data_IF_792504761150
#
_entry.id   IF_792504761150
#
_cell.length_a   1.000
_cell.length_b   1.000
_cell.length_c   1.000
_cell.angle_alpha   90.00
_cell.angle_beta   90.00
_cell.angle_gamma   90.00
#
_symmetry.space_group_name_H-M   'P 1'
#
loop_
_entity.id
_entity.type
_entity.pdbx_description
1 polymer ?
#
# COMPACT_ATOMS: atom_id res chain seq x y z
N UNK A 1 7.31 28.48 13.13
CA UNK A 1 7.49 28.03 11.72
C UNK A 1 6.44 26.68 11.21
N UNK A 2 6.06 27.32 10.08
CA UNK A 2 4.68 26.18 9.25
C UNK A 2 5.03 24.54 9.67
N UNK A 3 4.22 24.39 10.17
CA UNK A 3 3.96 22.69 10.36
C UNK A 3 4.20 22.03 8.86
N UNK A 4 3.51 22.70 7.99
CA UNK A 4 3.58 22.37 6.79
C UNK A 4 5.17 22.29 5.80
N UNK A 5 5.65 23.27 5.94
CA UNK A 5 6.87 24.32 5.64
C UNK A 5 7.66 22.79 5.98
N UNK A 6 7.56 22.31 7.04
CA UNK A 6 8.84 21.53 7.52
C UNK A 6 8.32 20.04 6.98
N UNK A 7 6.99 19.98 6.97
CA UNK A 7 6.79 18.34 6.04
C UNK A 7 7.41 18.45 5.31
N UNK A 8 7.23 19.65 4.17
CA UNK A 8 7.68 19.66 3.09
C UNK A 8 9.28 19.64 2.85
N UNK A 9 9.55 20.00 3.97
CA UNK A 9 11.39 19.75 3.38
C UNK A 9 11.62 18.40 3.79
N UNK A 10 10.93 18.14 5.02
CA UNK A 10 11.32 16.67 4.97
C UNK A 10 10.93 15.75 3.83
N UNK A 11 9.83 15.89 3.03
CA UNK A 11 8.94 15.24 2.11
C UNK A 11 9.93 15.23 0.71
N UNK A 12 10.70 16.25 0.37
CA UNK A 12 11.56 16.57 -0.99
C UNK A 12 12.75 16.45 -0.30
N UNK A 13 13.32 16.06 0.53
CA UNK A 13 14.56 15.18 0.99
C UNK A 13 14.72 13.83 1.14
N UNK A 14 13.57 13.48 1.17
CA UNK A 14 13.20 11.78 1.20
C UNK A 14 12.93 11.62 0.16
N UNK A 15 11.94 11.99 -0.86
CA UNK A 15 12.12 11.90 -2.07
C UNK A 15 13.18 11.97 -2.88
N UNK A 16 13.96 12.87 -2.82
CA UNK A 16 15.19 12.92 -3.68
C UNK A 16 15.73 11.64 -3.27
N UNK A 17 16.14 11.41 -1.76
CA UNK A 17 16.83 10.34 -1.29
C UNK A 17 16.12 8.82 -1.99
N UNK A 18 15.25 8.52 -2.33
CA UNK A 18 15.06 7.60 -2.88
C UNK A 18 15.22 7.26 -4.50
N UNK A 19 15.01 8.61 -5.17
CA UNK A 19 14.70 8.54 -6.61
C UNK A 19 16.42 8.50 -6.62
N UNK A 20 17.08 9.11 -6.26
CA UNK A 20 18.90 8.90 -6.00
C UNK A 20 19.55 7.57 -5.76
N UNK A 21 18.67 6.46 -5.52
CA UNK A 21 18.76 5.58 -5.23
C UNK A 21 18.27 4.48 -6.11
N UNK A 22 18.52 3.44 -6.51
CA UNK A 22 18.56 2.39 -7.77
C UNK A 22 17.10 1.60 -7.50
N UNK A 23 16.95 1.67 -6.49
CA UNK A 23 15.58 0.69 -5.42
C UNK A 23 14.11 1.18 -6.06
N UNK A 24 13.69 2.80 -5.84
CA UNK A 24 12.94 3.31 -6.93
C UNK A 24 12.44 2.50 -8.20
N UNK A 25 14.20 3.17 -8.52
CA UNK A 25 13.40 2.48 -10.44
C UNK A 25 13.16 1.05 -10.43
N UNK A 26 13.81 0.33 -9.77
CA UNK A 26 13.74 -1.43 -9.81
C UNK A 26 12.25 -1.18 -9.40
N UNK A 27 11.72 -0.88 -8.23
CA UNK A 27 10.56 -0.62 -7.94
C UNK A 27 9.42 -0.71 -8.71
N UNK A 28 9.76 0.53 -9.48
CA UNK A 28 8.35 1.10 -10.59
C UNK A 28 8.80 -0.01 -11.83
N UNK A 29 9.73 -0.17 -12.44
CA UNK A 29 9.81 -1.22 -13.15
C UNK A 29 9.10 -2.40 -13.18
N UNK A 30 9.87 -3.01 -12.11
CA UNK A 30 9.06 -4.46 -11.59
C UNK A 30 7.46 -4.66 -11.41
N UNK A 31 7.09 -3.59 -11.00
CA UNK A 31 5.50 -3.57 -10.80
C UNK A 31 4.98 -3.38 -11.90
N UNK A 32 5.39 -2.37 -12.62
CA UNK A 32 4.38 -1.99 -14.56
C UNK A 32 4.58 -3.74 -14.85
N UNK A 33 6.25 -3.85 -14.94
CA UNK A 33 6.46 -5.42 -16.12
C UNK A 33 5.57 -6.71 -15.40
N UNK A 34 5.71 -6.65 -13.77
CA UNK A 34 4.75 -7.76 -13.08
C UNK A 34 3.10 -7.87 -13.59
N UNK A 35 2.73 -6.26 -13.16
CA UNK A 35 0.80 -6.11 -13.26
C UNK A 35 0.25 -6.11 -14.75
N UNK A 36 1.24 -6.07 -15.43
CA UNK A 36 1.45 -6.12 -17.38
C UNK A 36 0.98 -7.78 -17.81
N UNK A 37 2.51 -8.05 -17.70
CA UNK A 37 2.73 -9.64 -17.39
C UNK A 37 1.82 -10.25 -17.13
N UNK A 38 1.25 -10.39 -15.61
CA UNK A 38 0.18 -11.26 -15.28
C UNK A 38 -1.74 -10.82 -16.01
N UNK A 39 -1.31 -9.68 -16.27
CA UNK A 39 -2.74 -8.95 -17.24
C UNK A 39 -3.02 -9.98 -18.70
N UNK A 40 -1.87 -9.43 -19.17
CA UNK A 40 -1.70 -10.32 -20.73
C UNK A 40 -1.34 -11.57 -20.47
N UNK A 41 -0.55 -12.46 -19.50
CA UNK A 41 -0.19 -14.29 -20.04
C UNK A 41 -1.36 -14.73 -19.24
N UNK A 42 -1.71 -13.96 -17.74
CA UNK A 42 -1.92 -15.17 -17.23
C UNK A 42 -4.07 -15.24 -16.98
N UNK A 43 -4.39 -14.11 -17.46
CA UNK A 43 -6.24 -13.83 -17.40
C UNK A 43 -6.93 -13.96 -18.68
N UNK A 44 -5.57 -14.65 -19.91
CA UNK A 44 -6.07 -14.19 -21.18
C UNK A 44 -6.74 -13.26 -21.74
N UNK A 45 -6.74 -11.93 -21.68
CA UNK A 45 -7.37 -10.86 -22.00
C UNK A 45 -7.60 -10.49 -23.28
N UNK A 46 -7.34 -11.31 -24.29
CA UNK A 46 -7.77 -11.14 -25.84
C UNK A 46 -7.78 -12.33 -26.23
N UNK A 47 -8.49 -13.52 -25.40
CA UNK A 47 -8.81 -14.85 -25.79
C UNK A 47 -10.53 -14.29 -26.14
N UNK A 48 -10.79 -15.04 -27.84
CA UNK A 48 -12.01 -14.45 -28.22
C UNK A 48 -13.22 -15.16 -27.23
N UNK A 49 -12.84 -15.94 -26.00
CA UNK A 49 -14.07 -16.07 -25.36
C UNK A 49 -14.12 -15.62 -24.12
N UNK A 50 -13.52 -14.78 -24.03
CA UNK A 50 -13.39 -13.87 -22.46
C UNK A 50 -14.48 -13.28 -22.17
N UNK A 51 -15.24 -13.85 -21.57
CA UNK A 51 -16.53 -13.90 -21.23
C UNK A 51 -16.34 -12.71 -19.94
N UNK A 52 -15.59 -12.24 -19.54
CA UNK A 52 -14.81 -11.22 -18.19
C UNK A 52 -13.73 -9.99 -18.87
N UNK A 53 -13.84 -9.95 -20.25
CA UNK A 53 -12.54 -8.88 -20.41
C UNK A 53 -12.64 -7.59 -19.64
N UNK A 54 -13.19 -7.20 -18.55
CA UNK A 54 -13.75 -6.11 -17.56
C UNK A 54 -12.14 -5.95 -17.26
N UNK A 55 -11.67 -4.53 -16.75
CA UNK A 55 -10.15 -4.12 -15.68
C UNK A 55 -10.42 -4.74 -14.55
N UNK A 56 -11.59 -5.01 -14.01
CA UNK A 56 -11.92 -5.06 -12.75
C UNK A 56 -11.19 -6.37 -12.30
N UNK A 57 -11.68 -7.88 -13.31
CA UNK A 57 -10.79 -8.86 -13.02
C UNK A 57 -9.85 -9.15 -13.64
N UNK A 58 -9.11 -8.88 -14.65
CA UNK A 58 -8.37 -8.98 -15.34
C UNK A 58 -7.06 -8.08 -15.27
N UNK A 59 -7.35 -7.02 -14.58
CA UNK A 59 -6.05 -5.73 -14.45
C UNK A 59 -6.03 -5.65 -12.97
N UNK A 60 -6.94 -5.13 -12.23
CA UNK A 60 -7.11 -4.78 -10.80
C UNK A 60 -7.06 -5.54 -9.84
N UNK A 61 -7.10 -6.98 -9.89
CA UNK A 61 -6.44 -8.16 -9.25
C UNK A 61 -5.56 -8.16 -8.82
N UNK A 62 -4.62 -7.55 -10.07
CA UNK A 62 -3.50 -8.41 -9.70
C UNK A 62 -1.97 -6.96 -9.01
N UNK A 63 -2.31 -5.91 -8.82
CA UNK A 63 -1.75 -5.13 -8.31
C UNK A 63 -2.24 -4.83 -6.71
N UNK A 64 -2.77 -5.81 -6.15
CA UNK A 64 -3.31 -5.82 -4.79
C UNK A 64 -1.92 -6.87 -4.25
N UNK A 65 -1.73 -7.90 -5.27
CA UNK A 65 -0.91 -8.89 -4.69
C UNK A 65 0.30 -8.56 -4.83
N UNK A 66 0.85 -7.65 -5.70
CA UNK A 66 1.93 -6.92 -5.85
C UNK A 66 1.96 -5.71 -5.35
N UNK A 67 1.29 -5.30 -4.80
CA UNK A 67 1.70 -3.86 -3.90
C UNK A 67 1.68 -5.13 -2.00
N UNK A 68 1.39 -5.88 -2.02
CA UNK A 68 1.53 -6.54 -0.99
C UNK A 68 2.76 -7.01 -0.16
N UNK A 69 3.62 -7.21 -1.43
CA UNK A 69 5.02 -7.50 -1.50
C UNK A 69 5.73 -6.17 -1.94
N UNK A 70 5.49 -5.17 -2.78
CA UNK A 70 6.37 -4.48 -3.08
C UNK A 70 6.48 -3.20 -2.01
N UNK A 71 4.73 -3.12 -1.53
CA UNK A 71 5.00 -1.68 -0.46
C UNK A 71 5.80 -2.06 0.43
N UNK A 72 6.14 -3.13 1.11
CA UNK A 72 6.54 -3.57 2.33
C UNK A 72 7.98 -3.22 1.65
N UNK A 73 8.39 -3.68 0.38
CA UNK A 73 9.57 -3.40 0.05
C UNK A 73 10.36 -1.97 -0.14
N UNK A 74 9.33 -0.94 -0.75
CA UNK A 74 10.08 0.65 -0.34
C UNK A 74 9.90 0.72 1.21
N UNK A 75 8.92 0.51 2.31
CA UNK A 75 8.58 0.60 3.38
C UNK A 75 9.78 0.36 4.63
N UNK A 76 10.90 -0.54 4.16
CA UNK A 76 11.88 -1.04 5.20
C UNK A 76 12.72 -0.39 5.40
N UNK A 77 13.08 0.34 4.73
CA UNK A 77 13.99 1.28 5.00
C UNK A 77 13.85 2.59 5.62
N UNK A 78 12.44 2.68 5.78
CA UNK A 78 11.79 4.41 6.16
C UNK A 78 12.43 4.57 7.51
N UNK A 79 12.80 3.69 8.72
CA UNK A 79 13.37 3.74 10.09
C UNK A 79 14.48 2.82 10.64
N UNK A 80 14.58 1.61 9.71
CA UNK A 80 15.18 0.27 10.29
C UNK A 80 16.67 0.90 9.60
N UNK A 81 17.04 1.41 8.33
CA UNK A 81 18.25 1.95 8.27
C UNK A 81 18.55 3.15 9.21
N UNK A 82 18.25 4.19 9.41
CA UNK A 82 18.70 5.37 10.54
C UNK A 82 18.89 4.68 11.88
N UNK A 83 18.30 3.56 12.35
CA UNK A 83 18.12 2.83 13.53
C UNK A 83 19.79 1.88 13.62
N UNK A 84 20.00 1.31 12.60
CA UNK A 84 21.09 0.49 12.53
C UNK A 84 22.31 1.40 12.31
N UNK A 85 21.87 2.86 11.99
CA UNK A 85 23.36 4.07 11.25
C UNK A 85 23.93 4.26 12.95
N UNK A 86 22.29 4.71 13.56
CA UNK A 86 22.17 5.76 14.77
C UNK A 86 22.25 7.08 14.20
N UNK A 87 21.57 7.23 13.01
CA UNK A 87 21.14 8.38 12.65
C UNK A 87 20.11 9.15 13.17
N UNK A 88 19.36 7.95 13.81
CA UNK A 88 17.46 8.70 14.21
C UNK A 88 18.17 9.32 15.67
N UNK A 89 18.76 9.26 16.26
CA UNK A 89 19.24 10.19 17.77
C UNK A 89 19.53 12.02 17.14
N UNK A 90 20.56 11.92 16.01
CA UNK A 90 20.50 13.39 14.98
C UNK A 90 19.08 13.74 14.83
N UNK A 91 18.43 12.61 14.10
CA UNK A 91 17.13 13.59 14.11
C UNK A 91 16.59 14.01 15.09
N UNK A 92 15.95 13.56 16.13
CA UNK A 92 15.44 14.04 17.21
C UNK A 92 15.95 15.06 17.92
N UNK A 93 17.56 15.70 17.78
CA UNK A 93 17.93 16.68 18.28
C UNK A 93 17.79 17.86 17.05
N UNK A 94 17.28 17.62 16.37
CA UNK A 94 16.71 18.86 15.41
C UNK A 94 15.58 19.28 15.71
N UNK A 95 15.28 20.95 15.51
CA UNK A 95 13.70 21.52 16.11
C UNK A 95 12.72 21.27 15.32
N UNK A 96 12.64 19.69 14.57
CA UNK A 96 11.20 19.46 13.94
C UNK A 96 11.06 18.37 14.48
N UNK A 97 9.03 18.77 15.30
CA UNK A 97 8.50 17.66 15.90
C UNK A 97 8.65 16.04 15.04
N UNK A 98 8.66 15.40 15.71
CA UNK A 98 8.43 13.68 15.44
C UNK A 98 7.70 13.20 14.68
N UNK A 99 6.50 13.95 14.68
CA UNK A 99 5.21 14.09 13.60
C UNK A 99 5.58 14.50 12.34
N UNK A 100 6.34 15.53 11.76
CA UNK A 100 6.84 16.41 10.72
C UNK A 100 7.84 15.31 10.19
N UNK A 101 8.34 14.69 10.86
CA UNK A 101 9.51 13.74 9.81
C UNK A 101 8.85 12.45 9.65
N UNK A 102 7.97 11.76 10.77
CA UNK A 102 6.65 10.76 9.88
C UNK A 102 5.99 10.74 8.73
N UNK A 103 5.54 11.95 8.78
CA UNK A 103 4.50 12.38 7.42
C UNK A 103 5.02 12.37 6.17
N UNK A 104 6.15 12.90 6.49
CA UNK A 104 7.02 13.43 5.04
C UNK A 104 7.86 11.82 4.80
N UNK A 105 8.21 11.63 5.57
CA UNK A 105 9.09 10.05 5.29
C UNK A 105 8.17 9.56 4.61
N UNK A 106 6.33 9.02 5.26
CA UNK A 106 5.77 7.93 4.55
C UNK A 106 5.08 8.72 3.28
N UNK A 107 4.80 10.11 3.20
CA UNK A 107 4.37 10.86 2.12
C UNK A 107 5.54 10.62 0.91
N UNK A 108 6.88 10.85 0.94
CA UNK A 108 7.55 10.32 0.28
C UNK A 108 7.74 8.93 -0.43
N UNK A 109 7.32 7.98 0.32
CA UNK A 109 7.30 6.72 0.45
C UNK A 109 6.02 6.43 -0.48
N UNK A 110 4.91 7.00 -0.07
CA UNK A 110 3.71 6.67 -0.78
C UNK A 110 3.84 7.30 -2.31
N UNK A 111 4.23 8.33 -2.33
CA UNK A 111 4.85 9.07 -3.92
C UNK A 111 5.32 8.23 -4.65
N UNK A 112 6.27 7.39 -4.53
CA UNK A 112 6.65 6.11 -5.37
C UNK A 112 6.07 4.95 -5.92
N UNK A 113 4.73 4.78 -4.85
CA UNK A 113 3.71 3.39 -5.30
C UNK A 113 3.05 4.31 -6.02
N UNK A 114 2.77 5.25 -6.08
CA UNK A 114 1.27 6.02 -6.62
C UNK A 114 2.03 6.18 -8.29
N UNK A 115 3.32 6.70 -8.51
CA UNK A 115 3.71 6.95 -9.79
C UNK A 115 4.15 5.52 -10.07
N UNK A 116 4.52 4.75 -9.83
CA UNK A 116 4.26 3.07 -9.91
C UNK A 116 2.95 2.37 -10.80
N UNK A 117 2.13 2.89 -9.64
CA UNK A 117 0.70 2.72 -9.79
C UNK A 117 0.23 3.33 -11.14
N UNK A 118 0.30 4.90 -11.11
CA UNK A 118 -0.01 5.65 -12.21
C UNK A 118 0.90 5.13 -13.42
N UNK A 119 1.99 5.24 -13.66
CA UNK A 119 2.84 4.06 -14.70
C UNK A 119 2.26 2.99 -15.73
N UNK A 120 1.31 2.45 -14.71
CA UNK A 120 0.29 1.71 -15.36
C UNK A 120 -0.77 1.68 -16.21
N UNK A 121 -1.11 3.26 -16.63
CA UNK A 121 -2.02 4.05 -16.84
C UNK A 121 -2.03 3.87 -18.66
N UNK A 122 -0.77 3.31 -19.10
CA UNK A 122 -1.01 3.11 -21.00
C UNK A 122 -2.03 2.33 -21.24
N UNK A 123 -2.21 0.75 -19.62
CA UNK A 123 -3.57 -0.28 -20.09
C UNK A 123 -4.28 0.40 -20.30
N UNK A 124 -5.16 1.45 -19.26
CA UNK A 124 -6.13 2.31 -19.69
C UNK A 124 -6.23 2.80 -21.25
N UNK A 125 -5.50 3.22 -21.90
CA UNK A 125 -5.57 4.16 -22.97
C UNK A 125 -5.81 2.45 -23.93
N UNK A 126 -4.88 1.73 -24.01
CA UNK A 126 -5.25 0.62 -24.80
C UNK A 126 -6.55 0.12 -24.54
N UNK A 127 -6.91 -0.15 -23.65
CA UNK A 127 -8.63 -0.70 -23.79
C UNK A 127 -9.48 0.11 -24.11
N UNK A 128 -9.47 1.47 -23.65
CA UNK A 128 -9.94 2.47 -24.32
C UNK A 128 -10.22 2.77 -26.29
N UNK A 129 -9.06 2.41 -26.44
CA UNK A 129 -8.95 2.20 -27.82
C UNK A 129 -9.40 0.93 -28.21
N UNK A 130 -9.95 -0.44 -27.69
CA UNK A 130 -9.80 -1.58 -27.56
C UNK A 130 -11.81 -1.81 -27.68
N UNK A 131 -12.35 -0.83 -27.24
CA UNK A 131 -13.93 -0.87 -26.52
C UNK A 131 -13.87 0.20 -25.72
N UNK A 132 -14.94 -0.19 -25.05
CA UNK A 132 -15.86 1.03 -24.42
C UNK A 132 -15.99 0.61 -22.72
N UNK A 133 -14.47 1.13 -22.00
CA UNK A 133 -14.67 0.32 -20.81
C UNK A 133 -15.51 1.04 -19.50
N UNK A 134 -15.59 0.63 -18.32
CA UNK A 134 -16.32 1.51 -17.64
C UNK A 134 -15.48 2.44 -16.68
N UNK A 135 -15.20 3.44 -16.66
CA UNK A 135 -14.92 4.35 -15.98
C UNK A 135 -14.76 4.33 -14.73
N UNK A 136 -16.04 3.96 -13.97
CA UNK A 136 -16.09 3.96 -12.73
C UNK A 136 -15.37 3.20 -12.50
N UNK A 137 -15.02 2.00 -12.94
CA UNK A 137 -14.20 0.69 -12.52
C UNK A 137 -12.73 1.25 -12.47
N UNK A 138 -12.37 1.70 -13.98
CA UNK A 138 -11.03 2.35 -13.52
C UNK A 138 -10.71 2.96 -12.60
N UNK A 139 -11.16 4.34 -12.19
CA UNK A 139 -11.29 5.29 -11.02
C UNK A 139 -11.17 4.63 -9.87
N UNK A 140 -12.05 3.63 -9.73
CA UNK A 140 -12.36 3.39 -8.23
C UNK A 140 -11.00 2.05 -7.90
N UNK A 141 -10.75 1.59 -9.36
CA UNK A 141 -9.69 0.54 -9.26
C UNK A 141 -8.17 1.04 -8.91
N UNK A 142 -7.63 2.24 -9.58
CA UNK A 142 -6.31 3.00 -9.51
C UNK A 142 -6.73 3.68 -7.57
N UNK A 143 -8.09 4.00 -7.21
CA UNK A 143 -7.83 4.82 -5.91
C UNK A 143 -7.86 3.55 -5.13
N UNK A 144 -8.67 2.05 -5.11
CA UNK A 144 -8.54 1.40 -4.53
C UNK A 144 -6.86 0.63 -4.22
N UNK A 145 -5.98 1.32 -5.32
CA UNK A 145 -4.37 0.17 -5.43
C UNK A 145 -3.89 1.43 -4.74
N UNK A 146 -4.17 2.52 -4.62
CA UNK A 146 -3.31 3.88 -3.93
C UNK A 146 -3.46 3.64 -2.75
N UNK A 147 -5.08 3.64 -2.17
CA UNK A 147 -5.52 3.46 -0.22
C UNK A 147 -4.77 2.06 0.29
N UNK A 148 -4.75 0.96 -0.65
CA UNK A 148 -4.37 -0.51 -0.27
C UNK A 148 -2.14 -0.24 -0.09
N UNK A 149 -2.28 0.29 -1.25
CA UNK A 149 -0.71 0.90 -1.02
C UNK A 149 -0.32 1.74 0.02
N UNK A 150 -0.85 2.57 0.77
CA UNK A 150 -1.09 3.16 1.64
C UNK A 150 -1.01 2.95 2.94
N UNK A 151 -1.88 1.76 2.90
CA UNK A 151 -2.32 1.09 4.21
C UNK A 151 -1.22 0.25 4.59
N UNK A 152 -0.49 -0.59 3.49
CA UNK A 152 0.54 -1.89 3.29
C UNK A 152 1.77 -1.16 3.95
N UNK A 153 1.83 -0.12 3.52
CA UNK A 153 3.38 0.62 3.95
C UNK A 153 3.13 1.64 4.86
N UNK A 154 1.97 1.80 5.82
CA UNK A 154 1.75 2.53 7.10
C UNK A 154 1.81 1.22 8.24
N UNK A 155 1.48 0.15 7.69
CA UNK A 155 2.00 -0.97 8.46
C UNK A 155 3.41 -1.35 8.31
N UNK A 156 4.34 -0.92 7.36
CA UNK A 156 5.63 -1.50 7.14
C UNK A 156 6.24 0.07 8.15
N UNK A 157 6.04 1.00 7.70
CA UNK A 157 6.47 1.74 8.85
C UNK A 157 6.63 2.01 10.29
N UNK A 158 5.67 1.61 10.78
CA UNK A 158 5.39 0.82 11.94
C UNK A 158 6.39 -0.46 12.17
N UNK A 159 6.56 -1.45 11.20
CA UNK A 159 7.26 -2.45 12.00
C UNK A 159 8.46 -1.79 11.54
N UNK A 160 8.89 -0.96 10.85
CA UNK A 160 10.42 -0.43 10.34
C UNK A 160 10.90 0.39 11.24
N UNK A 161 10.43 1.22 12.09
CA UNK A 161 10.35 1.60 13.61
C UNK A 161 10.85 1.07 14.80
N UNK A 162 10.20 -0.29 14.86
CA UNK A 162 10.08 -1.65 15.68
C UNK A 162 11.73 -2.13 15.57
N UNK A 163 12.37 -2.06 14.37
CA UNK A 163 13.56 -3.11 13.63
C UNK A 163 14.56 -2.52 13.32
N UNK A 164 15.61 -2.85 13.61
CA UNK A 164 17.21 -2.48 13.27
C UNK A 164 17.19 -2.81 11.77
N UNK A 165 16.85 -4.28 11.24
CA UNK A 165 17.11 -4.56 9.83
C UNK A 165 16.10 -4.47 9.08
N UNK A 166 16.50 -4.04 7.75
CA UNK A 166 15.10 -3.80 7.19
C UNK A 166 15.09 -5.25 6.60
N UNK A 167 15.68 -6.48 6.32
CA UNK A 167 15.43 -7.67 6.31
C UNK A 167 14.10 -8.28 6.92
N UNK A 168 14.57 -8.32 8.27
CA UNK A 168 13.53 -8.48 9.59
C UNK A 168 12.26 -7.37 9.22
N UNK A 169 12.43 -6.55 8.85
CA UNK A 169 11.10 -5.57 8.73
C UNK A 169 9.87 -6.00 7.48
N UNK A 170 11.03 -6.11 6.43
CA UNK A 170 10.02 -6.74 5.31
C UNK A 170 9.63 -8.40 5.38
N UNK A 171 10.09 -9.47 6.44
CA UNK A 171 9.33 -10.17 6.52
C UNK A 171 8.16 -9.96 7.54
N UNK A 172 8.25 -9.49 8.80
CA UNK A 172 7.28 -9.24 9.48
C UNK A 172 5.98 -8.17 8.57
N UNK A 173 6.32 -7.07 8.50
CA UNK A 173 5.73 -6.25 7.68
C UNK A 173 4.73 -7.62 6.67
N UNK A 174 5.41 -7.91 5.40
CA UNK A 174 4.22 -9.06 4.47
C UNK A 174 3.76 -10.16 5.39
N UNK A 175 4.24 -10.22 6.52
CA UNK A 175 3.28 -11.55 7.23
C UNK A 175 2.08 -10.98 7.63
N UNK A 176 2.13 -9.88 8.16
CA UNK A 176 1.06 -8.81 8.64
C UNK A 176 0.16 -8.71 7.66
N UNK A 177 0.67 -8.17 6.68
CA UNK A 177 -0.22 -7.50 5.18
C UNK A 177 -1.24 -8.82 4.68
N UNK A 178 -0.24 -10.34 4.50
CA UNK A 178 -0.53 -11.20 4.20
C UNK A 178 -2.03 -12.10 5.31
N UNK A 179 -1.33 -11.80 6.59
CA UNK A 179 -2.54 -12.27 7.25
C UNK A 179 -3.72 -11.21 7.46
N UNK A 180 -3.40 -10.01 7.54
CA UNK A 180 -4.65 -8.78 7.20
C UNK A 180 -5.60 -9.11 5.62
N UNK A 181 -4.81 -9.60 4.80
CA UNK A 181 -5.47 -9.82 3.51
C UNK A 181 -6.24 -11.55 3.89
N UNK A 182 -5.18 -12.33 4.34
CA UNK A 182 -6.33 -13.69 4.23
C UNK A 182 -7.56 -13.82 5.09
N UNK A 183 -7.35 -12.79 6.15
CA UNK A 183 -8.55 -12.93 7.28
C UNK A 183 -10.12 -12.59 6.50
N UNK A 184 -9.91 -11.78 5.62
CA UNK A 184 -11.42 -11.11 4.87
C UNK A 184 -11.10 -12.01 3.42
N UNK A 185 -10.62 -13.33 2.79
CA UNK A 185 -10.79 -13.96 1.56
C UNK A 185 -12.15 -14.76 1.60
N UNK A 186 -13.12 -14.86 0.82
CA UNK A 186 -14.38 -15.41 0.57
C UNK A 186 -14.37 -17.01 1.74
N UNK A 187 -13.38 -18.10 1.09
CA UNK A 187 -13.72 -19.08 1.70
C UNK A 187 -13.07 -18.82 3.56
N UNK A 188 -12.41 -18.39 3.77
CA UNK A 188 -12.17 -18.06 5.21
C UNK A 188 -13.32 -17.21 6.19
N UNK A 189 -14.53 -16.44 5.42
CA UNK A 189 -15.54 -15.87 5.81
C UNK A 189 -16.37 -17.03 5.85
N UNK A 190 -16.38 -17.42 4.98
CA UNK A 190 -17.72 -19.07 4.64
C UNK A 190 -17.26 -19.42 5.68
N UNK A 191 -16.22 -20.21 5.71
CA UNK A 191 -15.81 -21.18 7.38
C UNK A 191 -15.96 -20.69 8.84
N UNK A 192 -15.85 -19.18 9.03
CA UNK A 192 -16.19 -18.65 10.16
C UNK A 192 -17.70 -18.46 10.12
N UNK A 193 -18.43 -18.37 9.17
CA UNK A 193 -19.90 -18.13 9.21
C UNK A 193 -20.68 -19.76 9.60
N UNK A 194 -20.23 -20.65 8.72
CA UNK A 194 -20.12 -22.14 9.17
C UNK A 194 -20.17 -22.70 10.64
N UNK A 195 -19.07 -22.72 11.26
CA UNK A 195 -18.14 -23.05 12.15
C UNK A 195 -18.55 -22.15 13.79
N UNK A 196 -18.39 -20.54 13.18
CA UNK A 196 -18.41 -19.99 14.97
C UNK A 196 -20.07 -19.23 14.28
N UNK A 197 -19.87 -18.03 13.53
CA UNK A 197 -21.11 -17.59 14.00
C UNK A 197 -21.65 -16.61 12.87
N UNK A 198 -21.92 -16.19 12.06
CA UNK A 198 -22.28 -14.96 11.19
C UNK A 198 -21.55 -13.66 11.46
N UNK A 199 -21.85 -13.51 12.83
CA UNK A 199 -21.27 -12.25 12.87
C UNK A 199 -20.26 -11.96 13.44
N UNK A 200 -19.56 -13.20 13.53
CA UNK A 200 -18.00 -13.23 13.21
C UNK A 200 -17.33 -12.93 11.95
N UNK A 201 -17.97 -13.47 10.87
CA UNK A 201 -17.16 -13.45 9.62
C UNK A 201 -17.68 -11.80 9.38
N UNK A 202 -18.88 -11.27 9.97
CA UNK A 202 -19.04 -9.68 9.48
C UNK A 202 -18.00 -9.39 10.00
N UNK A 203 -17.81 -9.15 11.79
CA UNK A 203 -16.20 -8.45 11.90
C UNK A 203 -15.27 -8.67 10.95
N UNK A 204 -14.73 -10.21 11.02
CA UNK A 204 -13.71 -10.19 10.15
C UNK A 204 -13.08 -9.85 8.54
N UNK A 205 -14.79 -9.68 7.93
CA UNK A 205 -14.59 -9.09 6.65
C UNK A 205 -14.26 -7.46 7.18
N UNK A 206 -14.67 -7.23 7.87
CA UNK A 206 -15.10 -5.45 8.10
C UNK A 206 -13.23 -4.98 8.60
N UNK A 207 -12.80 -5.76 8.95
CA UNK A 207 -11.45 -5.91 9.82
C UNK A 207 -10.49 -5.98 8.46
N UNK A 208 -10.62 -6.61 7.82
CA UNK A 208 -9.71 -7.44 6.56
C UNK A 208 -9.20 -6.69 5.51
N UNK A 209 -8.63 -6.16 4.67
CA UNK A 209 -8.17 -5.39 3.31
C UNK A 209 -9.25 -5.64 2.32
N UNK A 210 -9.14 -7.12 2.26
CA UNK A 210 -9.46 -7.59 0.68
C UNK A 210 -11.03 -7.36 0.29
N UNK A 211 -12.13 -7.10 1.64
CA UNK A 211 -13.84 -6.94 1.38
C UNK A 211 -13.43 -5.54 0.76
N UNK A 212 -12.80 -4.24 1.30
CA UNK A 212 -12.51 -3.06 1.13
C UNK A 212 -12.20 -2.94 -0.54
N UNK A 213 -11.10 -3.73 -0.37
CA UNK A 213 -10.41 -3.00 -1.90
C UNK A 213 -11.35 -3.64 -3.02
N UNK A 214 -11.71 -5.11 -2.98
CA UNK A 214 -13.08 -5.99 -3.43
C UNK A 214 -14.27 -4.81 -4.00
N UNK A 215 -14.45 -4.18 -3.14
CA UNK A 215 -15.71 -3.05 -3.39
C UNK A 215 -15.37 -1.80 -4.14
N UNK A 216 -13.83 -1.21 -3.56
CA UNK A 216 -13.77 0.02 -4.21
C UNK A 216 -13.28 -0.57 -5.90
N UNK A 217 -12.46 -1.39 -6.06
CA UNK A 217 -12.32 -2.02 -7.17
C UNK A 217 -13.40 -2.01 -8.47
N UNK A 218 -14.34 -2.55 -8.43
CA UNK A 218 -15.69 -2.60 -8.87
C UNK A 218 -16.55 -0.87 -8.95
N UNK A 219 -15.40 0.20 -8.63
CA UNK A 219 -16.25 1.43 -8.71
C UNK A 219 -17.01 2.10 -7.79
N UNK A 220 -17.30 1.19 -6.90
CA UNK A 220 -17.97 1.47 -5.56
C UNK A 220 -17.37 2.01 -4.62
N UNK A 221 -16.89 3.40 -4.42
CA UNK A 221 -16.11 4.06 -2.93
C UNK A 221 -17.40 4.22 -1.88
N UNK A 222 -17.42 3.69 -1.12
CA UNK A 222 -17.97 3.84 0.12
C UNK A 222 -17.20 4.41 1.30
N UNK A 223 -18.10 5.21 1.86
CA UNK A 223 -17.43 5.74 2.84
C UNK A 223 -16.58 4.98 4.28
N UNK A 224 -17.42 3.91 4.45
CA UNK A 224 -17.19 2.71 5.28
C UNK A 224 -15.37 2.19 4.46
N UNK A 225 -15.07 2.56 3.39
CA UNK A 225 -13.71 1.84 3.01
C UNK A 225 -13.04 3.13 2.84
N UNK A 226 -13.57 4.28 2.84
CA UNK A 226 -12.24 5.08 2.78
C UNK A 226 -11.79 5.24 4.56
N UNK A 227 -12.96 5.03 5.30
CA UNK A 227 -12.17 5.75 7.12
C UNK A 227 -12.04 4.35 7.35
N UNK A 228 -11.63 2.90 6.78
CA UNK A 228 -10.64 1.71 7.42
C UNK A 228 -9.72 2.17 6.40
N UNK A 229 -9.33 2.50 5.70
CA UNK A 229 -7.68 2.81 5.06
C UNK A 229 -7.61 3.91 6.20
N UNK A 230 -7.92 5.20 6.06
CA UNK A 230 -7.75 6.41 7.06
C UNK A 230 -7.36 5.82 8.21
N UNK A 231 -8.52 4.90 8.94
CA UNK A 231 -8.10 4.75 10.14
C UNK A 231 -6.74 3.47 10.33
N UNK A 232 -6.51 3.09 9.41
CA UNK A 232 -5.34 2.03 9.27
C UNK A 232 -4.31 2.92 9.40
N UNK A 233 -4.56 3.74 8.49
CA UNK A 233 -2.92 4.46 7.97
C UNK A 233 -2.50 5.22 9.55
N UNK A 234 -3.83 6.38 10.05
CA UNK A 234 -3.45 6.98 10.96
C UNK A 234 -3.04 6.40 12.30
N UNK A 235 -3.64 4.71 12.86
CA UNK A 235 -3.33 3.84 13.59
C UNK A 235 -1.86 3.47 13.38
N UNK A 236 -1.22 2.77 12.52
CA UNK A 236 -0.29 2.51 12.17
C UNK A 236 1.06 4.13 12.17
N UNK A 237 0.73 5.09 11.48
CA UNK A 237 1.62 6.37 11.86
C UNK A 237 1.64 6.72 13.63
N UNK A 238 0.35 6.11 13.97
CA UNK A 238 0.54 6.56 15.57
C UNK A 238 1.55 6.05 16.04
N UNK A 239 1.39 4.46 16.09
CA UNK A 239 2.04 3.66 16.66
C UNK A 239 3.55 3.95 16.35
N UNK A 240 4.05 4.17 15.20
CA UNK A 240 4.95 4.61 14.66
C UNK A 240 5.76 5.74 15.58
N UNK A 241 5.37 7.01 16.07
CA UNK A 241 5.22 7.98 16.84
C UNK A 241 5.58 7.43 18.07
N UNK A 242 4.48 6.60 19.30
CA UNK A 242 4.79 6.15 20.10
C UNK A 242 6.48 5.58 20.19
N UNK A 243 6.71 4.42 19.18
CA UNK A 243 7.60 3.64 19.19
C UNK A 243 8.83 4.55 18.79
N UNK A 244 8.44 5.11 18.66
CA UNK A 244 10.12 6.56 17.95
C UNK A 244 10.15 7.34 19.34
N UNK A 245 9.45 7.92 20.01
CA UNK A 245 9.21 8.43 21.21
C UNK A 245 9.75 7.99 22.43
N UNK A 246 9.69 6.37 22.39
CA UNK A 246 10.06 5.72 23.70
C UNK A 246 11.07 5.71 23.35
N UNK A 247 11.78 5.45 22.10
CA UNK A 247 13.81 5.35 21.86
C UNK A 247 14.06 6.56 22.54
N UNK A 248 13.59 7.21 22.85
CA UNK A 248 14.28 8.77 23.15
C UNK A 248 14.35 8.74 24.60
N UNK A 249 13.65 8.31 25.57
CA UNK A 249 13.67 7.91 26.95
C UNK A 249 14.76 7.03 26.91
#
# INVERSE_FOLDING_TARGET
MNALKNISIVFKRELKAQFNSMLAYVFIVIFVLLSMSLTFLLDDFFAPNAQDASLEFSFFRWPMWLLMFLAPAVGMRLWAEEQRTGTIELLLTMPISVWHAIVGKFLAALSVITIAILCTFPVVLTVAYLGDPDNGTIWGGYIACIFYGAGALAITCAVSALTRSSVACLIIALSICFGQLLIAIPPVLEYAADNWNGAVADVLGSLGTWSHYTEMKRGVISLANVVFYLSLIGFCLFLTSVVIKSKRA
#
